data_IF_394864416980
#
_entry.id   IF_394864416980
#
_cell.length_a   1.000
_cell.length_b   1.000
_cell.length_c   1.000
_cell.angle_alpha   90.00
_cell.angle_beta   90.00
_cell.angle_gamma   90.00
#
_symmetry.space_group_name_H-M   'P 1'
#
loop_
_entity.id
_entity.type
_entity.pdbx_description
1 polymer ?
#
# COMPACT_ATOMS: atom_id res chain seq x y z
N UNK A 1 -78.76 8.18 -36.35
CA UNK A 1 -78.07 10.14 -36.83
C UNK A 1 -77.05 10.04 -36.18
N UNK A 2 -75.96 10.52 -37.42
CA UNK A 2 -74.93 11.31 -36.83
C UNK A 2 -73.46 10.00 -37.80
N UNK A 3 -72.75 10.64 -38.32
CA UNK A 3 -72.04 9.57 -39.26
C UNK A 3 -70.52 10.50 -39.14
N UNK A 4 -69.61 10.03 -39.20
CA UNK A 4 -68.25 10.69 -39.77
C UNK A 4 -67.84 12.26 -39.24
N UNK A 5 -66.71 12.82 -39.16
CA UNK A 5 -66.19 13.82 -39.22
C UNK A 5 -64.67 13.83 -38.85
N UNK A 6 -63.55 13.78 -39.34
CA UNK A 6 -62.02 14.20 -39.30
C UNK A 6 -61.83 15.77 -38.81
N UNK A 7 -60.86 15.97 -38.46
CA UNK A 7 -60.15 16.74 -38.64
C UNK A 7 -58.64 16.58 -37.67
N UNK A 8 -57.69 17.09 -38.42
CA UNK A 8 -56.39 17.63 -38.61
C UNK A 8 -55.63 18.22 -37.49
N UNK A 9 -54.22 17.64 -37.44
CA UNK A 9 -53.15 18.61 -37.35
C UNK A 9 -52.41 19.19 -36.45
N UNK A 10 -51.03 19.36 -36.44
CA UNK A 10 -49.82 20.05 -36.23
C UNK A 10 -48.95 19.35 -35.68
N UNK A 11 -47.63 19.27 -36.44
CA UNK A 11 -46.60 20.00 -37.10
C UNK A 11 -45.95 21.01 -36.04
N UNK A 12 -45.06 20.43 -35.95
CA UNK A 12 -43.34 21.22 -35.21
C UNK A 12 -41.75 20.68 -35.73
N UNK A 13 -41.52 20.58 -36.33
CA UNK A 13 -40.53 21.53 -37.45
C UNK A 13 -39.22 21.10 -36.42
N UNK A 14 -38.45 19.91 -37.57
CA UNK A 14 -37.58 19.52 -37.96
C UNK A 14 -36.95 20.37 -39.15
N UNK A 15 -35.77 21.20 -38.72
CA UNK A 15 -34.47 21.57 -39.99
C UNK A 15 -33.72 22.93 -39.90
N UNK A 16 -33.11 23.11 -40.16
CA UNK A 16 -31.58 23.84 -40.33
C UNK A 16 -31.85 25.51 -40.10
N UNK A 17 -30.64 25.84 -39.50
CA UNK A 17 -29.45 26.38 -39.87
C UNK A 17 -28.15 26.18 -39.69
N UNK A 18 -26.96 26.25 -40.35
CA UNK A 18 -25.86 26.93 -40.13
C UNK A 18 -25.89 28.31 -40.71
N UNK A 19 -24.53 29.05 -39.80
CA UNK A 19 -24.75 30.48 -39.37
C UNK A 19 -23.68 30.80 -38.19
N UNK A 20 -22.86 31.33 -38.88
CA UNK A 20 -21.81 32.14 -38.04
C UNK A 20 -21.20 31.88 -36.78
N UNK A 21 -19.79 31.72 -36.99
CA UNK A 21 -19.19 32.11 -35.20
C UNK A 21 -18.63 33.64 -35.39
N UNK A 22 -18.59 34.53 -34.72
CA UNK A 22 -18.08 35.88 -34.91
C UNK A 22 -16.84 35.78 -34.49
N UNK A 23 -16.05 36.81 -35.09
CA UNK A 23 -14.63 36.94 -35.16
C UNK A 23 -14.46 37.91 -33.73
N UNK A 24 -12.95 37.24 -33.07
CA UNK A 24 -12.34 38.08 -32.11
C UNK A 24 -11.04 37.61 -31.88
N UNK A 25 -10.18 38.78 -32.61
CA UNK A 25 -9.07 39.73 -31.72
C UNK A 25 -7.76 37.89 -31.36
N UNK A 26 -7.41 37.24 -32.06
CA UNK A 26 -5.73 36.67 -31.74
C UNK A 26 -4.57 37.89 -31.41
N UNK A 27 -4.13 38.41 -30.82
CA UNK A 27 -3.39 39.18 -30.73
C UNK A 27 -1.67 38.27 -30.34
N UNK A 28 -0.93 39.06 -31.36
CA UNK A 28 0.51 37.83 -31.55
C UNK A 28 1.06 37.75 -30.99
N UNK A 29 1.51 36.18 -30.34
CA UNK A 29 3.03 36.14 -30.14
C UNK A 29 3.52 35.48 -31.33
N UNK A 30 5.07 36.17 -30.71
CA UNK A 30 5.66 35.81 -32.01
C UNK A 30 6.92 34.39 -31.82
N UNK A 31 6.60 33.54 -32.72
CA UNK A 31 7.38 32.32 -32.77
C UNK A 31 9.15 32.54 -33.16
N UNK A 32 10.14 32.49 -32.27
CA UNK A 32 11.20 32.68 -32.29
C UNK A 32 11.43 31.26 -32.81
N UNK A 33 12.11 31.26 -33.71
CA UNK A 33 12.89 29.74 -33.86
C UNK A 33 14.61 29.39 -33.30
N UNK A 34 14.52 28.73 -32.73
CA UNK A 34 16.06 28.54 -32.30
C UNK A 34 16.19 27.23 -33.01
N UNK A 35 17.96 26.87 -33.77
CA UNK A 35 18.43 25.83 -34.48
C UNK A 35 17.69 24.85 -34.41
N UNK A 36 18.21 23.38 -34.93
CA UNK A 36 18.52 22.10 -34.37
C UNK A 36 19.64 21.36 -33.91
N UNK A 37 19.44 20.99 -33.22
CA UNK A 37 20.92 20.55 -32.18
C UNK A 37 20.53 18.96 -32.59
N UNK A 38 21.93 18.33 -33.36
CA UNK A 38 22.20 17.30 -34.06
C UNK A 38 22.05 16.28 -33.16
N UNK A 39 21.95 14.80 -34.08
CA UNK A 39 21.92 13.47 -33.55
C UNK A 39 23.88 13.13 -32.83
N UNK A 40 23.76 12.58 -32.09
CA UNK A 40 25.04 11.83 -31.62
C UNK A 40 24.24 10.50 -31.20
N UNK A 41 24.87 9.51 -32.10
CA UNK A 41 24.81 8.21 -31.19
C UNK A 41 26.43 7.91 -31.00
N UNK A 42 26.19 7.44 -29.45
CA UNK A 42 27.14 6.48 -29.48
C UNK A 42 26.97 5.35 -28.21
N UNK A 43 27.15 4.31 -28.86
CA UNK A 43 27.65 2.95 -28.13
C UNK A 43 27.25 2.52 -26.56
N UNK A 44 26.61 1.48 -26.47
CA UNK A 44 26.86 0.63 -24.99
C UNK A 44 28.21 -0.03 -24.97
N UNK A 45 28.82 -0.11 -23.93
CA UNK A 45 29.87 -0.72 -23.93
C UNK A 45 29.41 -2.06 -23.10
N UNK A 46 30.09 -3.27 -24.23
CA UNK A 46 29.70 -4.82 -23.63
C UNK A 46 30.51 -5.25 -22.72
N UNK A 47 29.60 -6.28 -21.90
CA UNK A 47 29.75 -7.25 -20.96
C UNK A 47 30.85 -8.04 -21.47
N UNK A 48 32.13 -7.89 -20.58
CA UNK A 48 32.82 -9.51 -20.30
C UNK A 48 32.16 -10.32 -19.13
N UNK A 49 32.49 -11.55 -19.06
CA UNK A 49 32.37 -13.07 -18.47
C UNK A 49 33.57 -12.93 -17.26
N UNK A 50 32.78 -12.74 -15.68
CA UNK A 50 33.45 -13.03 -14.78
C UNK A 50 33.78 -14.75 -14.68
N UNK A 51 35.27 -14.65 -14.62
CA UNK A 51 35.62 -16.12 -14.38
C UNK A 51 35.58 -16.59 -13.05
N UNK A 52 35.21 -17.78 -12.78
CA UNK A 52 35.31 -18.49 -11.52
C UNK A 52 36.99 -18.58 -10.74
N UNK A 53 36.39 -18.45 -9.65
CA UNK A 53 38.10 -18.61 -8.95
C UNK A 53 37.45 -19.93 -7.71
N UNK A 54 38.65 -20.91 -7.60
CA UNK A 54 38.14 -22.17 -6.79
C UNK A 54 38.32 -21.69 -5.25
N UNK A 55 37.71 -22.52 -4.34
CA UNK A 55 37.93 -23.10 -3.26
C UNK A 55 39.60 -23.16 -2.31
N UNK A 56 39.56 -22.98 -1.31
CA UNK A 56 40.39 -23.28 -0.34
C UNK A 56 40.25 -23.20 1.07
N UNK A 57 39.65 -24.92 1.36
CA UNK A 57 39.73 -24.89 2.52
C UNK A 57 41.06 -24.82 3.80
N UNK A 58 40.74 -24.26 4.92
CA UNK A 58 41.98 -24.36 6.07
C UNK A 58 41.39 -24.92 7.07
N UNK A 59 41.81 -26.09 7.12
CA UNK A 59 41.81 -27.20 9.14
C UNK A 59 42.51 -26.26 9.63
N UNK A 60 42.29 -26.71 11.17
CA UNK A 60 42.65 -26.43 12.42
C UNK A 60 41.84 -27.35 13.45
N UNK A 61 42.15 -28.48 13.82
CA UNK A 61 43.58 -28.80 14.31
C UNK A 61 42.27 -28.99 16.19
N UNK A 62 42.22 -29.93 16.36
CA UNK A 62 41.90 -30.90 17.50
C UNK A 62 42.87 -30.35 18.53
N UNK A 63 42.65 -30.75 19.76
CA UNK A 63 43.65 -30.71 20.89
C UNK A 63 42.95 -31.96 21.98
N UNK A 64 43.61 -32.67 22.20
CA UNK A 64 43.08 -34.14 23.44
C UNK A 64 43.56 -33.27 24.67
N UNK A 65 42.86 -33.62 25.88
CA UNK A 65 43.40 -33.68 27.10
C UNK A 65 42.78 -34.61 28.35
N UNK A 66 42.97 -34.94 28.73
CA UNK A 66 42.18 -36.03 29.88
C UNK A 66 42.63 -35.92 31.19
N UNK A 67 41.93 -35.55 31.85
CA UNK A 67 41.93 -35.90 33.48
C UNK A 67 43.09 -35.92 34.63
N UNK A 68 42.74 -35.61 35.73
CA UNK A 68 43.47 -36.72 37.08
C UNK A 68 42.65 -35.94 38.39
N UNK A 69 42.31 -36.98 38.77
CA UNK A 69 41.60 -37.10 40.75
C UNK A 69 43.15 -36.48 41.30
N UNK A 70 42.37 -36.25 42.57
CA UNK A 70 43.58 -36.36 43.68
C UNK A 70 42.38 -36.28 45.05
N UNK A 71 42.54 -37.01 46.18
CA UNK A 71 41.76 -37.33 47.45
C UNK A 71 42.35 -36.45 47.98
N UNK A 72 41.71 -36.37 49.30
CA UNK A 72 41.46 -36.44 50.54
C UNK A 72 40.65 -35.32 51.57
N UNK A 73 40.69 -34.93 52.39
CA UNK A 73 39.22 -35.46 53.08
C UNK A 73 38.18 -34.10 54.00
N UNK A 74 36.81 -34.27 54.64
CA UNK A 74 36.08 -34.03 55.52
C UNK A 74 36.53 -32.33 56.19
N UNK A 75 35.17 -31.89 56.13
CA UNK A 75 34.38 -31.85 57.51
C UNK A 75 33.27 -30.73 56.77
N UNK A 76 31.97 -31.36 57.86
CA UNK A 76 30.81 -31.80 57.18
C UNK A 76 29.90 -29.97 57.63
N UNK A 77 29.00 -29.73 56.34
CA UNK A 77 27.90 -28.46 57.35
C UNK A 77 26.37 -28.85 56.20
N UNK A 78 25.43 -29.65 56.91
CA UNK A 78 24.53 -29.07 55.99
C UNK A 78 23.73 -29.63 54.77
N UNK A 79 22.61 -30.25 54.55
CA UNK A 79 21.96 -30.39 53.74
C UNK A 79 21.04 -29.13 53.71
N UNK A 80 21.49 -28.34 52.42
CA UNK A 80 20.14 -27.16 51.95
C UNK A 80 19.34 -28.40 50.88
N UNK A 81 18.54 -28.02 51.00
CA UNK A 81 16.94 -28.73 50.37
C UNK A 81 17.28 -27.83 49.01
N UNK A 82 17.69 -28.08 47.91
CA UNK A 82 18.06 -27.20 46.71
C UNK A 82 16.98 -27.90 45.78
N UNK A 83 15.64 -27.68 46.27
CA UNK A 83 14.72 -27.75 45.07
C UNK A 83 14.97 -26.38 43.83
N UNK A 84 15.23 -27.51 42.65
CA UNK A 84 15.73 -26.46 41.31
C UNK A 84 14.31 -26.04 40.98
N UNK A 85 14.43 -24.82 40.86
CA UNK A 85 13.31 -23.91 40.40
C UNK A 85 12.61 -24.92 38.66
N UNK A 86 11.79 -25.55 39.10
CA UNK A 86 10.97 -25.77 37.71
C UNK A 86 11.33 -24.17 36.45
N UNK A 87 12.03 -24.71 35.53
CA UNK A 87 11.91 -23.96 34.39
C UNK A 87 10.78 -23.24 34.04
N UNK A 88 10.38 -22.08 34.41
CA UNK A 88 9.22 -20.92 34.23
C UNK A 88 9.20 -21.34 33.03
N UNK A 89 8.19 -22.19 31.95
CA UNK A 89 7.46 -22.07 30.80
C UNK A 89 6.15 -21.57 30.72
N UNK A 90 6.62 -19.86 31.07
CA UNK A 90 5.73 -18.83 30.59
C UNK A 90 6.35 -19.43 29.01
N UNK A 91 5.43 -20.17 28.03
CA UNK A 91 5.25 -20.40 26.83
C UNK A 91 5.22 -18.89 26.59
N UNK A 92 6.03 -18.56 25.20
CA UNK A 92 5.50 -17.27 24.75
C UNK A 92 4.27 -17.71 23.72
N UNK A 93 2.99 -17.67 24.21
CA UNK A 93 1.94 -17.86 24.06
C UNK A 93 2.08 -17.30 22.58
N UNK A 94 2.22 -17.85 21.27
CA UNK A 94 2.30 -18.17 19.94
C UNK A 94 1.28 -17.50 19.46
N UNK A 95 0.88 -16.43 19.74
CA UNK A 95 -0.59 -15.29 19.59
C UNK A 95 -1.26 -16.19 17.87
N UNK A 96 -2.36 -16.38 18.00
CA UNK A 96 -2.99 -16.97 16.73
C UNK A 96 -3.23 -15.89 15.73
N UNK A 97 -2.46 -16.57 14.08
CA UNK A 97 -2.77 -15.15 13.32
C UNK A 97 -4.21 -14.89 13.53
N UNK A 98 -4.02 -13.40 12.94
CA UNK A 98 -4.88 -12.52 13.12
C UNK A 98 -4.67 -11.05 12.39
N UNK A 99 -5.83 -11.26 11.76
CA UNK A 99 -5.66 -9.70 10.78
C UNK A 99 -6.42 -8.44 11.90
N UNK A 100 -5.96 -7.43 12.61
CA UNK A 100 -6.35 -6.50 12.92
C UNK A 100 -7.25 -5.41 12.47
N UNK A 101 -8.17 -5.23 12.65
CA UNK A 101 -9.76 -4.40 12.09
C UNK A 101 -9.89 -3.50 13.47
N UNK A 102 -10.13 -2.12 13.07
CA UNK A 102 -10.73 -1.19 14.10
C UNK A 102 -11.96 -1.60 14.35
N UNK A 103 -12.74 -2.81 14.79
CA UNK A 103 -13.78 -3.31 15.28
C UNK A 103 -13.41 -4.68 16.07
N UNK A 104 -12.06 -4.55 16.03
CA UNK A 104 -11.09 -6.02 16.86
C UNK A 104 -10.63 -6.44 15.45
N UNK A 105 -9.44 -7.90 16.27
CA UNK A 105 -8.84 -8.71 15.61
C UNK A 105 -10.01 -9.54 14.88
N UNK A 106 -9.50 -10.06 13.94
CA UNK A 106 -10.61 -11.59 13.20
C UNK A 106 -9.72 -12.63 12.69
N UNK A 107 -9.97 -13.61 12.54
CA UNK A 107 -9.25 -14.72 11.84
C UNK A 107 -8.73 -14.22 10.62
N UNK A 108 -7.89 -14.84 9.70
CA UNK A 108 -7.71 -14.23 8.84
C UNK A 108 -8.06 -14.59 7.28
N UNK A 109 -8.81 -15.93 7.51
CA UNK A 109 -9.69 -16.56 6.55
C UNK A 109 -11.09 -15.72 6.07
N UNK A 110 -11.51 -14.58 7.53
CA UNK A 110 -12.80 -13.95 7.40
C UNK A 110 -12.81 -12.68 6.23
N UNK A 111 -11.07 -12.11 5.89
CA UNK A 111 -11.44 -10.65 5.37
C UNK A 111 -11.80 -11.04 3.63
N UNK A 112 -11.60 -11.83 3.38
CA UNK A 112 -11.91 -12.50 1.86
C UNK A 112 -11.61 -11.37 0.86
N UNK A 113 -12.45 -10.58 -0.03
CA UNK A 113 -11.84 -9.98 -0.90
C UNK A 113 -11.82 -8.62 -0.36
N UNK A 114 -10.62 -7.96 -0.74
CA UNK A 114 -10.02 -7.04 0.39
C UNK A 114 -9.22 -5.61 -1.02
N UNK A 115 -9.47 -4.77 -0.56
CA UNK A 115 -8.94 -3.59 -0.76
C UNK A 115 -7.70 -3.35 -0.19
N UNK A 116 -6.99 -3.34 -0.75
CA UNK A 116 -4.91 -3.04 0.62
C UNK A 116 -4.68 -1.79 0.54
N UNK A 117 -5.31 -0.99 -0.35
CA UNK A 117 -4.97 0.61 -0.42
C UNK A 117 -6.27 1.39 -0.80
N UNK A 118 -6.46 2.17 0.48
CA UNK A 118 -7.87 3.10 0.22
C UNK A 118 -7.82 4.11 1.35
N UNK A 119 -8.66 5.38 0.69
CA UNK A 119 -8.86 6.59 1.40
C UNK A 119 -10.64 6.56 1.87
N UNK A 120 -11.20 6.25 3.33
CA UNK A 120 -12.37 6.63 3.35
C UNK A 120 -12.21 8.28 3.96
N UNK A 121 -11.37 8.81 4.24
CA UNK A 121 -11.30 10.22 4.53
C UNK A 121 -9.73 10.52 4.68
N UNK A 122 -9.27 11.72 3.88
CA UNK A 122 -7.91 12.00 4.68
C UNK A 122 -8.03 13.81 3.99
N UNK A 123 -7.07 14.75 4.81
CA UNK A 123 -7.02 15.88 4.72
C UNK A 123 -5.70 16.18 4.39
N UNK A 124 -5.60 16.16 3.14
CA UNK A 124 -3.96 16.95 2.40
C UNK A 124 -3.90 18.06 2.54
N UNK A 125 -5.06 19.21 2.97
CA UNK A 125 -5.22 20.10 2.49
C UNK A 125 -4.71 21.12 4.30
N UNK A 126 -4.56 19.69 5.27
CA UNK A 126 -3.56 20.20 6.13
C UNK A 126 -2.56 20.98 6.32
N UNK A 127 -2.00 20.46 5.30
CA UNK A 127 -0.42 21.27 4.73
C UNK A 127 -1.06 22.65 4.08
N UNK A 128 -0.32 23.65 4.85
CA UNK A 128 -0.95 24.97 3.87
C UNK A 128 -0.74 25.42 2.80
N UNK A 129 0.06 24.84 2.32
CA UNK A 129 0.75 24.94 0.99
C UNK A 129 -0.39 24.25 -0.29
N UNK A 130 -1.15 23.39 0.16
CA UNK A 130 -2.06 22.13 -0.55
C UNK A 130 -3.41 22.40 -0.21
N UNK A 131 -4.23 23.85 -0.10
CA UNK A 131 -5.50 23.72 -0.05
C UNK A 131 -6.41 23.47 -1.43
N UNK A 132 -5.34 23.52 -2.14
CA UNK A 132 -5.50 22.84 -3.83
C UNK A 132 -6.66 21.18 -3.76
N UNK A 133 -6.53 20.73 -2.73
CA UNK A 133 -6.81 19.43 -2.33
C UNK A 133 -8.15 19.09 -1.17
N UNK A 134 -8.73 19.76 -0.97
CA UNK A 134 -9.80 20.37 0.04
C UNK A 134 -11.17 19.82 -0.43
N UNK A 135 -11.22 18.60 -1.31
CA UNK A 135 -12.32 18.33 -1.58
C UNK A 135 -12.53 16.63 -1.41
N UNK A 136 -12.02 16.25 -0.18
CA UNK A 136 -12.85 14.88 -0.05
C UNK A 136 -13.82 14.98 1.13
N UNK A 137 -15.25 14.39 1.07
CA UNK A 137 -16.12 14.34 1.58
C UNK A 137 -15.84 13.59 3.31
N UNK A 138 -15.99 14.60 3.89
CA UNK A 138 -16.95 14.10 5.29
C UNK A 138 -17.93 13.61 5.93
N UNK A 139 -18.75 13.22 4.96
CA UNK A 139 -20.27 12.93 4.96
C UNK A 139 -19.56 11.39 4.69
N UNK A 140 -20.45 10.81 6.01
CA UNK A 140 -20.43 9.52 6.47
C UNK A 140 -21.62 8.48 5.96
N UNK A 141 -22.70 9.32 5.71
CA UNK A 141 -24.04 8.48 4.59
C UNK A 141 -23.28 7.99 3.47
N UNK A 142 -22.53 9.48 2.74
CA UNK A 142 -22.14 9.36 1.21
C UNK A 142 -21.02 7.80 1.08
N UNK A 143 -19.67 7.97 1.87
CA UNK A 143 -19.06 7.43 2.06
C UNK A 143 -19.15 5.38 2.40
N UNK A 144 -20.85 5.67 3.03
CA UNK A 144 -21.00 4.39 3.94
C UNK A 144 -22.08 4.00 2.53
N UNK A 145 -22.36 4.69 1.59
CA UNK A 145 -23.02 3.85 0.17
C UNK A 145 -22.28 3.67 -0.87
N UNK A 146 -20.89 4.20 -0.73
CA UNK A 146 -19.94 3.93 -1.60
C UNK A 146 -19.08 2.51 -1.28
N UNK A 147 -19.07 2.48 -0.23
CA UNK A 147 -18.38 0.71 0.88
C UNK A 147 -19.23 0.00 0.08
N UNK A 148 -20.99 0.25 0.75
CA UNK A 148 -22.05 -0.94 0.27
C UNK A 148 -22.04 -1.01 -0.79
N UNK A 149 -21.92 -0.31 -2.19
CA UNK A 149 -21.25 -1.15 -2.96
C UNK A 149 -20.41 -1.74 -3.48
N UNK A 150 -19.33 -1.74 -2.94
CA UNK A 150 -18.05 -2.96 -2.90
C UNK A 150 -18.52 -3.99 -2.14
N UNK A 151 -19.23 -3.92 -1.14
CA UNK A 151 -19.96 -4.95 -0.10
C UNK A 151 -20.54 -5.66 -1.25
N UNK A 152 -21.66 -5.38 -1.96
CA UNK A 152 -22.48 -6.15 -2.94
C UNK A 152 -21.83 -6.51 -3.81
N UNK A 153 -20.49 -6.33 -4.43
CA UNK A 153 -20.24 -7.26 -5.35
C UNK A 153 -19.13 -8.14 -4.67
N UNK A 154 -19.25 -8.41 -3.37
CA UNK A 154 -18.32 -9.70 -2.87
C UNK A 154 -17.34 -8.99 -1.71
N UNK A 155 -17.03 -7.82 -2.25
CA UNK A 155 -15.86 -7.35 -1.32
C UNK A 155 -16.71 -7.24 0.30
N UNK A 156 -15.21 -8.15 1.26
CA UNK A 156 -15.21 -7.57 2.43
C UNK A 156 -14.56 -6.70 3.90
N UNK A 157 -12.90 -6.81 2.85
CA UNK A 157 -12.23 -5.67 3.82
C UNK A 157 -11.64 -4.95 3.11
N UNK A 158 -11.63 -3.66 3.68
CA UNK A 158 -11.14 -2.53 2.81
C UNK A 158 -9.87 -1.67 4.38
N UNK A 159 -8.39 -1.77 3.34
CA UNK A 159 -7.52 -1.07 4.21
C UNK A 159 -7.76 0.17 4.36
N UNK A 160 -7.58 1.30 5.04
CA UNK A 160 -7.13 2.86 5.30
C UNK A 160 -5.58 3.00 5.42
N UNK A 161 -5.85 3.12 4.75
CA UNK A 161 -3.93 3.90 4.73
C UNK A 161 -3.75 5.41 5.24
N UNK A 162 -4.55 5.98 5.44
CA UNK A 162 -4.55 7.35 6.07
C UNK A 162 -3.90 7.32 7.45
N UNK A 163 -3.07 7.97 7.12
CA UNK A 163 -1.75 8.19 8.50
C UNK A 163 -1.56 9.55 9.04
N UNK A 164 -0.44 9.91 9.84
CA UNK A 164 0.01 11.10 10.46
C UNK A 164 0.28 12.08 9.18
N UNK A 165 -0.61 13.13 9.35
CA UNK A 165 -0.68 14.26 8.62
C UNK A 165 -1.03 13.90 7.48
N UNK A 166 -2.26 12.86 7.37
CA UNK A 166 -3.38 12.95 6.83
C UNK A 166 -4.99 12.99 7.59
N UNK A 167 -4.64 13.31 8.73
CA UNK A 167 -6.02 13.32 9.73
C UNK A 167 -6.61 11.69 9.71
N UNK A 168 -6.16 11.00 10.33
CA UNK A 168 -6.48 9.60 10.55
C UNK A 168 -7.04 9.67 11.42
N UNK A 169 -8.82 8.93 11.53
CA UNK A 169 -9.75 9.51 12.37
C UNK A 169 -10.09 7.76 12.80
N UNK A 170 -9.82 7.11 14.27
CA UNK A 170 -10.21 5.48 14.80
C UNK A 170 -11.06 5.82 14.71
N UNK A 171 -12.28 6.59 15.22
CA UNK A 171 -13.38 6.47 15.73
C UNK A 171 -14.48 6.78 14.00
N UNK A 172 -13.77 7.55 13.30
CA UNK A 172 -14.78 7.16 11.54
C UNK A 172 -14.67 5.98 11.07
N UNK A 173 -13.45 5.24 11.00
CA UNK A 173 -13.37 4.07 10.78
C UNK A 173 -13.72 3.08 11.80
N UNK A 174 -14.13 2.96 12.45
CA UNK A 174 -14.65 2.14 13.44
C UNK A 174 -16.48 2.16 13.00
N UNK A 175 -17.08 3.04 12.93
CA UNK A 175 -18.37 3.75 12.85
C UNK A 175 -18.44 3.47 11.37
N UNK A 176 -17.77 3.39 10.05
CA UNK A 176 -18.09 3.44 8.99
C UNK A 176 -17.52 1.90 8.77
N UNK A 177 -16.50 1.17 9.38
CA UNK A 177 -16.89 -0.53 9.63
C UNK A 177 -18.26 -1.03 9.95
N UNK A 178 -18.81 -0.27 11.20
CA UNK A 178 -20.02 -1.24 11.50
C UNK A 178 -21.31 -0.52 10.72
N UNK A 179 -20.97 0.49 10.13
CA UNK A 179 -22.47 0.56 9.42
C UNK A 179 -22.13 -0.05 7.77
N UNK A 180 -21.09 0.12 7.39
CA UNK A 180 -20.71 -1.19 6.04
C UNK A 180 -20.64 -2.45 6.10
N UNK A 181 -20.48 -2.75 7.19
CA UNK A 181 -20.46 -4.40 7.10
C UNK A 181 -19.54 -4.91 7.17
N UNK A 182 -18.34 -3.62 6.59
CA UNK A 182 -16.73 -4.15 6.08
C UNK A 182 -15.94 -4.81 7.17
N UNK A 183 -14.86 -5.14 7.17
CA UNK A 183 -13.60 -5.38 8.02
C UNK A 183 -13.15 -4.00 7.40
N UNK A 184 -12.28 -2.82 8.49
CA UNK A 184 -11.62 -2.32 8.37
C UNK A 184 -10.62 -2.08 8.86
N UNK A 185 -9.38 -1.81 8.36
CA UNK A 185 -7.99 -1.87 8.71
C UNK A 185 -7.32 -0.53 8.44
N UNK A 186 -6.53 -0.13 9.78
CA UNK A 186 -6.60 0.81 9.74
C UNK A 186 -5.08 1.16 9.82
N UNK A 187 -4.63 2.16 8.82
CA UNK A 187 -2.89 2.58 8.87
C UNK A 187 -2.53 3.06 10.26
N UNK A 188 -1.12 3.42 9.81
CA UNK A 188 0.24 4.01 10.73
C UNK A 188 1.27 4.67 10.49
N UNK A 189 1.71 5.60 11.33
CA UNK A 189 3.05 6.13 10.98
C UNK A 189 2.68 7.16 10.05
N UNK A 190 3.60 8.23 9.26
CA UNK A 190 3.64 9.44 8.97
C UNK A 190 3.73 9.10 7.30
N UNK A 191 3.07 10.02 6.84
CA UNK A 191 3.15 9.87 5.38
C UNK A 191 4.92 10.37 4.72
N UNK A 192 4.43 11.39 3.90
CA UNK A 192 5.73 12.05 3.44
C UNK A 192 6.03 13.19 4.08
N UNK A 193 7.23 13.62 3.55
CA UNK A 193 8.04 14.77 4.15
C UNK A 193 7.21 16.17 4.39
N UNK A 194 6.55 16.32 3.16
CA UNK A 194 5.56 17.55 2.57
C UNK A 194 4.64 17.48 4.12
N UNK A 195 4.08 16.31 4.11
CA UNK A 195 2.79 16.32 5.57
C UNK A 195 3.25 15.99 7.03
N UNK A 196 4.31 16.10 6.90
CA UNK A 196 4.80 15.58 8.69
C UNK A 196 4.39 16.65 9.53
N UNK A 197 3.63 16.17 10.58
CA UNK A 197 2.78 17.82 11.38
C UNK A 197 3.94 17.66 12.64
N UNK A 198 4.44 18.78 12.32
CA UNK A 198 5.44 19.83 13.52
C UNK A 198 5.69 19.59 14.84
N UNK A 199 4.55 18.95 15.15
CA UNK A 199 4.17 18.34 16.37
C UNK A 199 5.11 16.84 16.45
N UNK A 200 5.36 16.08 15.25
CA UNK A 200 5.62 14.56 15.58
C UNK A 200 7.59 14.65 15.62
N UNK A 201 7.73 15.57 14.95
CA UNK A 201 9.45 16.07 15.72
C UNK A 201 10.15 15.67 15.12
N UNK A 202 10.20 14.85 13.88
CA UNK A 202 10.80 13.90 13.10
C UNK A 202 12.39 14.55 12.96
N UNK A 203 12.62 15.51 13.26
CA UNK A 203 14.34 15.89 12.86
C UNK A 203 14.51 15.85 14.68
N UNK A 204 13.81 16.39 15.70
CA UNK A 204 14.02 16.18 17.46
C UNK A 204 14.16 14.94 18.09
N UNK A 205 13.56 13.70 17.08
CA UNK A 205 13.51 12.57 18.27
C UNK A 205 14.05 11.57 17.71
N UNK A 206 14.58 10.62 18.06
CA UNK A 206 15.44 9.44 17.73
C UNK A 206 14.68 8.32 16.49
N UNK A 207 15.63 7.57 16.04
CA UNK A 207 14.95 6.31 15.60
C UNK A 207 13.48 5.86 16.23
N UNK A 208 14.60 5.27 17.16
CA UNK A 208 13.70 4.37 18.08
C UNK A 208 12.50 5.06 19.07
N UNK A 209 12.56 6.58 19.01
CA UNK A 209 11.68 7.33 19.47
C UNK A 209 10.27 7.27 18.44
N UNK A 210 10.77 7.01 17.79
CA UNK A 210 9.58 7.16 16.60
C UNK A 210 9.07 5.84 16.23
N UNK A 211 10.05 4.94 16.59
CA UNK A 211 9.25 3.20 16.15
C UNK A 211 8.43 2.98 17.64
N UNK A 212 9.06 3.56 18.32
CA UNK A 212 8.67 3.58 19.94
C UNK A 212 6.65 4.14 19.81
N UNK A 213 6.60 5.19 19.32
CA UNK A 213 5.28 5.64 18.78
C UNK A 213 4.15 4.94 18.15
N UNK A 214 4.47 4.14 17.11
CA UNK A 214 4.10 3.14 16.28
C UNK A 214 3.70 1.80 16.72
N UNK A 215 5.22 1.36 18.20
CA UNK A 215 4.63 0.38 18.30
C UNK A 215 3.80 0.06 20.06
N UNK A 216 3.11 1.82 20.22
CA UNK A 216 2.42 2.03 21.55
C UNK A 216 0.86 2.43 20.80
N UNK A 217 0.95 2.82 19.82
CA UNK A 217 -0.40 2.70 18.61
C UNK A 217 -0.47 1.38 18.88
N UNK A 218 0.15 0.31 18.33
CA UNK A 218 -0.56 -1.04 18.27
C UNK A 218 -0.78 -1.67 19.33
N UNK A 219 0.01 -1.39 20.73
CA UNK A 219 -0.46 -1.97 21.83
C UNK A 219 -1.26 -1.48 22.57
N UNK A 220 -1.55 -0.49 22.85
CA UNK A 220 -2.20 0.46 23.42
C UNK A 220 -3.52 1.16 22.69
N UNK A 221 -3.83 1.06 21.57
CA UNK A 221 -4.70 1.91 20.07
C UNK A 221 -4.57 3.42 20.30
N UNK A 222 -4.69 3.82 19.35
CA UNK A 222 -4.63 5.02 19.12
C UNK A 222 -5.64 6.55 19.50
N UNK A 223 -4.84 7.51 19.57
CA UNK A 223 -6.04 8.38 20.82
C UNK A 223 -6.70 8.27 21.67
N UNK A 224 -6.45 7.18 22.74
CA UNK A 224 -7.30 6.78 24.08
C UNK A 224 -8.20 5.83 23.21
N UNK A 225 -8.69 5.99 22.00
CA UNK A 225 -9.69 5.00 21.82
C UNK A 225 -9.63 3.62 21.98
N UNK A 226 -8.66 3.16 22.52
CA UNK A 226 -8.67 1.96 21.97
C UNK A 226 -8.79 1.01 20.87
N UNK A 227 -8.55 1.37 19.79
CA UNK A 227 -8.25 1.06 18.54
C UNK A 227 -7.04 1.06 18.04
N UNK A 228 -6.56 0.03 17.68
CA UNK A 228 -5.31 -0.53 16.96
C UNK A 228 -5.23 -0.71 15.38
N UNK A 229 -4.41 0.02 15.13
CA UNK A 229 -3.58 -0.30 13.64
C UNK A 229 -3.59 -1.63 13.32
N UNK A 230 -3.48 -1.90 12.23
CA UNK A 230 -3.50 -3.02 11.64
C UNK A 230 -2.29 -3.59 9.98
N UNK A 231 -1.84 -2.40 10.06
CA UNK A 231 -0.58 -2.24 9.02
C UNK A 231 0.16 -0.77 9.27
N UNK A 232 1.55 -0.48 9.05
CA UNK A 232 2.22 0.82 9.01
C UNK A 232 1.98 1.04 7.93
N UNK A 233 1.28 2.08 7.39
CA UNK A 233 1.45 2.62 5.97
C UNK A 233 0.26 3.73 6.44
N UNK A 234 0.26 4.37 4.97
CA UNK A 234 1.10 4.91 3.86
C UNK A 234 2.23 5.48 4.49
N UNK A 235 3.55 4.84 3.80
CA UNK A 235 4.74 5.60 4.18
C UNK A 235 5.59 5.91 3.21
N UNK A 236 5.59 7.22 2.90
CA UNK A 236 6.08 7.97 1.28
C UNK A 236 7.18 8.57 1.59
N UNK A 237 7.47 8.74 0.31
CA UNK A 237 8.42 9.83 -0.18
C UNK A 237 8.31 10.80 -0.65
N UNK A 238 8.29 12.34 -0.51
CA UNK A 238 7.85 13.57 -1.81
C UNK A 238 8.77 13.76 -2.95
N UNK A 239 10.07 12.66 -3.19
CA UNK A 239 10.06 12.86 -4.50
C UNK A 239 10.83 12.01 -4.93
N UNK A 240 11.49 12.09 -6.18
CA UNK A 240 12.43 10.51 -6.54
C UNK A 240 13.71 10.18 -5.97
N UNK A 241 13.69 10.42 -4.77
CA UNK A 241 14.76 10.24 -4.15
C UNK A 241 14.30 10.36 -1.57
N UNK A 242 15.33 10.01 -1.52
CA UNK A 242 14.75 9.33 0.20
C UNK A 242 15.38 10.54 0.75
N UNK A 243 14.60 11.85 1.72
CA UNK A 243 15.03 12.70 1.77
C UNK A 243 15.70 12.03 3.28
N UNK A 244 16.74 12.87 4.24
CA UNK A 244 17.39 12.53 5.44
C UNK A 244 15.80 12.15 6.54
N UNK A 245 15.54 12.98 5.83
CA UNK A 245 13.69 12.86 7.37
C UNK A 245 12.78 11.82 6.75
N UNK A 246 12.57 11.28 5.81
CA UNK A 246 12.23 10.19 5.60
C UNK A 246 12.52 8.68 5.46
N UNK A 247 14.02 9.46 5.29
CA UNK A 247 15.17 7.87 6.15
C UNK A 247 14.76 7.18 6.92
N UNK A 248 14.91 8.75 8.21
CA UNK A 248 14.63 8.29 9.43
C UNK A 248 13.53 7.84 10.26
N UNK A 249 12.02 8.33 9.11
CA UNK A 249 10.85 7.26 9.61
C UNK A 249 10.70 6.11 8.44
N UNK A 250 11.46 6.11 7.44
CA UNK A 250 11.58 4.25 7.03
C UNK A 250 12.11 3.59 7.86
N UNK A 251 13.36 4.48 8.76
CA UNK A 251 13.89 3.28 9.64
C UNK A 251 13.59 2.93 10.80
N UNK A 252 12.18 4.08 11.32
CA UNK A 252 11.44 3.67 12.57
C UNK A 252 10.51 2.71 12.04
N UNK A 253 9.84 2.51 10.96
CA UNK A 253 8.69 1.62 10.44
C UNK A 253 9.32 0.46 10.43
N UNK A 254 10.78 0.32 9.84
CA UNK A 254 10.64 -1.22 10.01
C UNK A 254 11.29 -1.43 11.15
N UNK A 255 11.53 -0.76 12.09
CA UNK A 255 12.02 -1.38 13.58
C UNK A 255 10.31 -1.56 14.51
N UNK A 256 9.82 -0.88 13.86
CA UNK A 256 8.18 -0.96 14.57
C UNK A 256 7.88 -2.36 13.89
N UNK A 257 8.04 -2.19 12.54
CA UNK A 257 7.38 -3.47 12.29
C UNK A 257 8.04 -4.93 12.83
N UNK A 258 9.24 -4.70 12.58
CA UNK A 258 10.19 -5.92 13.32
C UNK A 258 9.08 -6.42 14.98
N UNK A 259 9.12 -5.30 15.60
CA UNK A 259 8.69 -5.35 16.70
C UNK A 259 7.20 -5.88 17.02
N UNK A 260 6.15 -4.88 16.21
CA UNK A 260 4.56 -5.75 16.15
C UNK A 260 4.40 -6.88 14.85
N UNK A 261 4.60 -7.45 14.67
CA UNK A 261 4.20 -8.10 13.17
C UNK A 261 3.81 -7.73 12.26
N UNK A 262 3.71 -6.12 12.47
CA UNK A 262 2.82 -5.37 11.42
C UNK A 262 3.98 -5.29 9.78
N UNK A 263 2.86 -5.53 9.03
CA UNK A 263 3.43 -5.03 7.42
C UNK A 263 3.39 -3.66 7.46
N UNK A 264 3.86 -3.08 6.12
CA UNK A 264 4.31 -2.30 5.66
C UNK A 264 3.98 -2.35 4.37
N UNK A 265 3.10 -0.88 4.11
CA UNK A 265 2.71 -0.42 2.42
C UNK A 265 3.30 1.28 2.96
N UNK A 266 3.88 1.69 1.26
CA UNK A 266 4.82 2.80 1.15
C UNK A 266 3.71 3.33 -0.32
N UNK A 267 4.58 4.55 0.05
CA UNK A 267 4.41 5.36 -1.19
C UNK A 267 5.46 5.62 -2.38
N UNK A 268 5.34 4.98 -3.27
CA UNK A 268 6.19 5.17 -4.64
C UNK A 268 5.80 5.62 -5.95
N UNK A 269 5.12 6.81 -5.80
CA UNK A 269 4.53 7.21 -7.20
C UNK A 269 5.72 7.96 -8.10
N UNK A 270 5.16 8.05 -9.25
CA UNK A 270 5.71 8.43 -10.13
C UNK A 270 7.74 8.48 -10.80
N UNK A 271 7.98 7.40 -9.66
CA UNK A 271 9.69 7.02 -9.84
C UNK A 271 9.39 5.85 -9.62
N UNK A 272 10.88 5.54 -9.51
CA UNK A 272 11.52 4.43 -9.21
C UNK A 272 11.85 4.13 -7.70
N UNK A 273 11.43 4.89 -6.98
CA UNK A 273 12.21 5.67 -5.23
C UNK A 273 11.80 4.28 -4.57
N UNK A 274 10.61 3.26 -4.68
CA UNK A 274 10.58 2.28 -4.35
C UNK A 274 11.85 1.13 -4.21
N UNK A 275 12.87 0.96 -5.28
CA UNK A 275 13.97 0.31 -4.93
C UNK A 275 15.00 1.26 -3.45
N UNK A 276 14.73 2.11 -3.11
CA UNK A 276 16.08 3.17 -2.44
C UNK A 276 14.68 3.10 -0.90
N UNK A 277 13.54 2.90 -0.98
CA UNK A 277 12.51 2.31 0.47
C UNK A 277 13.09 1.38 1.08
N UNK A 278 12.96 -0.22 -0.40
CA UNK A 278 13.39 -1.14 0.25
C UNK A 278 14.84 -1.19 0.72
N UNK A 279 15.51 -0.52 -0.13
CA UNK A 279 17.18 -0.54 0.69
C UNK A 279 17.44 -0.77 2.03
N UNK A 280 16.61 0.89 2.41
CA UNK A 280 16.32 1.25 3.77
C UNK A 280 15.74 0.26 4.76
N UNK A 281 14.88 -0.48 3.89
CA UNK A 281 13.89 -1.02 4.99
C UNK A 281 15.28 -2.88 5.17
N UNK A 282 15.64 -3.06 3.95
CA UNK A 282 16.15 -3.99 4.02
C UNK A 282 17.80 -3.88 5.53
N UNK A 283 18.48 -2.63 4.97
CA UNK A 283 19.67 -2.34 6.02
C UNK A 283 18.84 -2.55 7.12
N UNK A 284 17.61 -2.08 8.16
CA UNK A 284 17.07 -2.38 9.28
C UNK A 284 16.85 -3.76 9.46
N UNK A 285 16.59 -4.76 8.91
CA UNK A 285 16.45 -6.27 8.69
C UNK A 285 15.43 -6.37 8.79
N UNK A 286 14.59 -5.87 7.99
CA UNK A 286 13.33 -6.08 8.05
C UNK A 286 13.48 -7.17 6.73
N UNK A 287 11.70 -8.32 7.33
CA UNK A 287 11.79 -8.88 5.73
C UNK A 287 10.61 -8.13 4.78
N UNK A 288 11.08 -8.04 4.15
CA UNK A 288 10.79 -7.53 2.45
C UNK A 288 9.33 -8.09 2.28
N UNK A 289 9.22 -9.66 2.87
CA UNK A 289 8.45 -10.44 2.43
C UNK A 289 6.74 -9.72 2.76
N UNK A 290 7.34 -8.86 3.83
CA UNK A 290 6.62 -8.32 4.53
C UNK A 290 5.75 -6.30 3.98
N UNK A 291 6.90 -6.32 3.15
CA UNK A 291 6.86 -4.82 2.36
C UNK A 291 5.54 -5.31 1.14
N UNK A 292 4.94 -3.97 1.04
CA UNK A 292 4.37 -3.18 -0.11
C UNK A 292 4.50 -2.39 -0.93
N UNK A 293 5.13 -2.02 -2.25
CA UNK A 293 5.52 -1.07 -2.95
C UNK A 293 4.11 -0.66 -3.52
N UNK A 294 3.39 0.73 -3.43
CA UNK A 294 2.27 1.09 -3.60
C UNK A 294 2.68 2.17 -5.11
N UNK A 295 1.82 2.57 -5.70
CA UNK A 295 1.49 3.24 -6.60
C UNK A 295 2.69 2.61 -8.04
N UNK A 296 2.80 1.69 -7.94
CA UNK A 296 3.26 0.74 -9.28
C UNK A 296 3.16 1.00 -10.60
N UNK A 297 2.02 1.19 -11.04
CA UNK A 297 1.16 2.03 -11.87
C UNK A 297 1.23 2.97 -12.64
N UNK A 298 1.46 3.96 -11.69
CA UNK A 298 2.19 5.05 -12.25
C UNK A 298 3.64 5.20 -12.94
N UNK A 299 4.28 3.98 -13.06
CA UNK A 299 5.78 3.74 -14.00
C UNK A 299 5.45 2.22 -14.64
N UNK A 300 4.84 2.03 -15.32
CA UNK A 300 4.69 0.86 -15.84
C UNK A 300 6.22 0.64 -16.71
N UNK A 301 6.68 0.00 -15.74
CA UNK A 301 8.12 -0.25 -15.98
C UNK A 301 8.17 -1.80 -15.79
N UNK A 302 8.13 -2.85 -16.77
CA UNK A 302 8.32 -4.06 -16.26
C UNK A 302 9.75 -4.42 -15.37
N UNK A 303 11.12 -3.99 -15.96
CA UNK A 303 12.01 -4.02 -15.01
C UNK A 303 11.91 -3.48 -13.93
N UNK A 304 11.29 -2.50 -13.55
CA UNK A 304 11.17 -2.28 -12.02
C UNK A 304 10.55 -2.76 -11.43
N UNK A 305 9.22 -3.31 -11.74
CA UNK A 305 8.55 -4.44 -11.26
C UNK A 305 9.28 -5.54 -11.03
N UNK A 306 9.91 -6.10 -11.57
CA UNK A 306 10.65 -7.35 -11.28
C UNK A 306 11.45 -6.67 -10.24
N UNK A 307 12.97 -5.95 -10.05
CA UNK A 307 13.25 -5.53 -9.01
C UNK A 307 13.11 -5.11 -7.77
N UNK A 308 11.62 -5.00 -7.90
CA UNK A 308 10.82 -5.09 -6.57
C UNK A 308 10.53 -6.51 -6.34
N UNK A 309 10.27 -6.97 -7.07
CA UNK A 309 9.45 -8.36 -6.65
C UNK A 309 10.38 -9.73 -6.55
N UNK A 310 11.67 -9.40 -7.26
CA UNK A 310 12.98 -10.38 -7.10
C UNK A 310 13.69 -9.98 -5.31
N UNK A 311 13.38 -8.91 -4.93
CA UNK A 311 13.18 -8.99 -3.41
C UNK A 311 12.67 -9.51 -2.71
N UNK A 312 11.64 -10.04 -2.82
CA UNK A 312 10.13 -10.75 -2.31
C UNK A 312 9.19 -9.78 -1.95
N UNK A 313 9.59 -8.36 -1.60
CA UNK A 313 8.13 -7.51 -1.42
C UNK A 313 7.11 -7.86 -2.54
N UNK A 314 6.27 -7.10 -2.41
CA UNK A 314 4.46 -7.17 -2.71
C UNK A 314 4.64 -5.83 -3.63
N UNK A 315 3.97 -5.84 -5.03
CA UNK A 315 3.81 -4.91 -5.58
C UNK A 315 2.46 -4.39 -5.94
N UNK A 316 1.95 -3.27 -5.91
CA UNK A 316 0.25 -2.69 -5.50
C UNK A 316 0.38 -1.90 -6.90
N UNK A 317 -0.69 -2.00 -7.19
CA UNK A 317 -1.43 -1.72 -8.50
C UNK A 317 -2.52 -0.78 -8.37
N UNK A 318 -2.69 0.36 -7.60
CA UNK A 318 -3.58 1.23 -6.77
C UNK A 318 -4.16 2.43 -7.41
N UNK A 319 -4.03 2.75 -8.07
CA UNK A 319 -4.54 3.49 -9.50
C UNK A 319 -5.92 3.46 -9.86
N UNK A 320 -6.10 2.43 -9.88
CA UNK A 320 -7.25 1.74 -11.03
C UNK A 320 -8.56 2.14 -10.92
N UNK A 321 -8.79 2.77 -12.14
CA UNK A 321 -9.97 3.24 -12.11
C UNK A 321 -9.98 5.04 -11.82
N UNK A 322 -8.46 5.50 -11.68
CA UNK A 322 -9.00 7.01 -11.65
C UNK A 322 -8.26 7.71 -12.82
N UNK A 323 -8.98 8.96 -13.20
CA UNK A 323 -9.51 9.15 -14.05
C UNK A 323 -7.98 10.48 -14.64
N UNK A 324 -7.80 10.82 -15.75
CA UNK A 324 -6.74 11.62 -15.78
C UNK A 324 -5.68 10.78 -16.57
N UNK A 325 -4.35 11.17 -16.85
CA UNK A 325 -3.26 10.20 -17.83
C UNK A 325 -2.25 9.20 -16.57
N UNK A 326 -3.49 8.72 -15.73
CA UNK A 326 -3.19 7.52 -15.06
C UNK A 326 -3.80 6.17 -15.72
N UNK A 327 -4.47 5.38 -14.25
CA UNK A 327 -4.73 3.83 -15.06
C UNK A 327 -5.72 3.83 -15.90
N UNK A 328 -6.94 4.75 -16.54
CA UNK A 328 -7.99 4.22 -17.26
C UNK A 328 -7.31 4.72 -18.62
N UNK A 329 -6.78 5.66 -18.94
CA UNK A 329 -5.75 5.90 -20.07
C UNK A 329 -4.98 4.73 -20.66
N UNK A 330 -3.92 4.43 -19.72
CA UNK A 330 -3.25 3.20 -19.61
C UNK A 330 -3.48 1.96 -19.54
N UNK A 331 -4.89 1.63 -19.00
CA UNK A 331 -5.43 0.21 -18.74
C UNK A 331 -4.83 -1.03 -19.35
N UNK A 332 -4.57 -0.53 -20.96
CA UNK A 332 -4.51 -2.34 -21.36
C UNK A 332 -2.52 -1.86 -21.32
N UNK A 333 -1.82 -1.62 -21.27
CA UNK A 333 -0.81 -1.26 -21.17
C UNK A 333 -0.58 -2.16 -19.25
N UNK A 334 -1.35 -1.34 -18.22
CA UNK A 334 -1.65 -2.49 -17.15
C UNK A 334 -1.77 -3.38 -16.99
N UNK A 335 -2.81 -3.90 -17.59
CA UNK A 335 -3.33 -5.25 -17.64
C UNK A 335 -2.49 -5.77 -18.42
N UNK A 336 -1.61 -6.10 -19.69
CA UNK A 336 -0.59 -6.67 -20.26
C UNK A 336 0.55 -7.05 -19.55
N UNK A 337 1.00 -6.03 -18.64
CA UNK A 337 1.97 -5.59 -17.60
C UNK A 337 2.00 -7.38 -16.35
N UNK A 338 0.70 -6.50 -15.67
CA UNK A 338 0.06 -7.54 -15.23
C UNK A 338 -0.08 -8.96 -15.13
N UNK A 339 -0.33 -9.33 -16.48
CA UNK A 339 -0.43 -10.84 -17.29
C UNK A 339 1.33 -11.07 -17.26
N UNK A 340 1.87 -10.00 -18.08
CA UNK A 340 3.85 -10.46 -18.03
C UNK A 340 3.79 -10.98 -16.85
N UNK A 341 3.64 -10.46 -15.60
CA UNK A 341 4.17 -10.30 -14.50
C UNK A 341 3.43 -12.14 -13.85
N UNK A 342 2.44 -12.34 -14.35
CA UNK A 342 1.65 -13.02 -13.62
C UNK A 342 2.28 -14.68 -14.90
N UNK A 343 2.65 -14.75 -15.75
CA UNK A 343 3.52 -15.86 -16.77
C UNK A 343 4.75 -15.47 -16.07
N UNK A 344 5.19 -14.65 -15.28
CA UNK A 344 7.02 -15.22 -14.96
C UNK A 344 6.57 -16.19 -13.32
N UNK A 345 5.54 -16.12 -12.85
CA UNK A 345 5.39 -16.60 -11.90
C UNK A 345 4.82 -16.01 -10.18
N UNK A 346 4.66 -14.50 -10.28
CA UNK A 346 4.69 -13.26 -9.37
C UNK A 346 3.06 -13.37 -9.04
N UNK A 347 2.61 -13.87 -9.48
CA UNK A 347 0.80 -14.04 -8.52
C UNK A 347 0.82 -14.01 -7.32
N UNK A 348 1.82 -14.44 -6.22
CA UNK A 348 1.76 -14.60 -4.92
C UNK A 348 2.48 -12.85 -4.18
N UNK A 349 2.41 -11.68 -5.13
CA UNK A 349 3.09 -10.65 -4.82
C UNK A 349 2.68 -9.54 -5.49
N UNK A 350 1.48 -9.84 -6.23
CA UNK A 350 0.80 -8.66 -6.79
C UNK A 350 -0.81 -8.29 -6.22
N UNK A 351 -0.85 -7.00 -5.60
CA UNK A 351 -2.32 -6.25 -5.09
C UNK A 351 -3.11 -5.21 -5.68
N UNK A 352 -4.43 -5.16 -5.80
CA UNK A 352 -4.91 -4.42 -6.52
C UNK A 352 -6.00 -3.52 -5.93
N UNK A 353 -5.60 -2.31 -6.37
CA UNK A 353 -6.32 -1.19 -5.17
C UNK A 353 -7.06 -0.33 -6.20
N UNK A 354 -7.65 1.09 -5.63
CA UNK A 354 -8.05 2.71 -6.08
C UNK A 354 -7.10 3.37 -6.09
N UNK A 355 -7.31 3.41 -4.89
CA UNK A 355 -6.44 4.78 -3.43
C UNK A 355 -7.32 5.96 -3.45
N UNK A 356 -9.04 5.34 -3.79
CA UNK A 356 -9.53 6.82 -3.42
C UNK A 356 -9.18 7.54 -2.47
N UNK A 357 -9.37 8.51 -2.81
CA UNK A 357 -8.42 9.96 -2.13
C UNK A 357 -8.67 11.38 -2.29
N UNK A 358 -10.32 11.21 -2.87
CA UNK A 358 -10.98 12.46 -3.10
C UNK A 358 -12.13 12.23 -3.68
N UNK A 359 -13.22 13.46 -4.06
CA UNK A 359 -14.54 12.89 -4.21
C UNK A 359 -14.39 12.67 -5.98
N UNK A 360 -13.73 13.40 -6.99
CA UNK A 360 -13.60 13.17 -8.25
C UNK A 360 -13.66 11.71 -8.37
N UNK A 361 -12.81 10.62 -7.35
CA UNK A 361 -13.00 9.12 -7.26
C UNK A 361 -14.19 8.29 -7.24
N UNK A 362 -15.13 9.34 -5.80
CA UNK A 362 -16.33 8.39 -5.61
C UNK A 362 -17.74 8.69 -6.81
N UNK A 363 -18.37 7.62 -6.98
CA UNK A 363 -19.34 6.86 -7.92
C UNK A 363 -20.69 8.41 -7.23
N UNK A 364 -20.34 8.68 -6.32
CA UNK A 364 -21.33 10.52 -6.01
C UNK A 364 -21.27 11.31 -6.94
N UNK A 365 -20.20 11.48 -7.07
CA UNK A 365 -19.62 12.95 -8.05
C UNK A 365 -19.32 12.43 -9.79
N UNK A 366 -19.55 10.90 -9.70
CA UNK A 366 -19.51 10.68 -11.00
C UNK A 366 -17.89 9.98 -11.37
N UNK A 367 -16.98 9.58 -10.26
CA UNK A 367 -16.09 8.88 -10.34
C UNK A 367 -16.28 7.43 -10.36
N UNK A 368 -14.94 6.42 -10.26
CA UNK A 368 -15.43 4.78 -10.19
C UNK A 368 -15.95 4.14 -9.00
N UNK A 369 -15.32 4.52 -8.27
CA UNK A 369 -15.61 4.49 -6.51
C UNK A 369 -15.08 3.13 -6.21
N UNK A 370 -15.65 2.38 -4.79
CA UNK A 370 -14.73 1.29 -4.65
C UNK A 370 -14.59 0.30 -5.54
N UNK A 371 -15.57 0.22 -6.09
CA UNK A 371 -16.51 -1.14 -7.00
C UNK A 371 -15.37 -1.44 -8.29
N UNK A 372 -14.87 -0.47 -9.11
CA UNK A 372 -14.26 -1.03 -9.71
C UNK A 372 -13.00 -1.78 -10.32
N UNK A 373 -12.15 -2.10 -9.29
CA UNK A 373 -11.35 -3.13 -9.42
C UNK A 373 -12.30 -4.91 -10.04
N UNK A 374 -13.78 -5.09 -9.14
CA UNK A 374 -14.84 -5.87 -9.11
C UNK A 374 -15.16 -5.79 -10.47
N UNK A 375 -15.78 -4.81 -10.94
CA UNK A 375 -16.60 -4.23 -11.87
C UNK A 375 -15.87 -4.17 -13.08
N UNK A 376 -14.82 -3.97 -13.52
CA UNK A 376 -14.19 -3.32 -14.73
C UNK A 376 -12.66 -4.06 -14.64
N UNK A 377 -12.00 -3.73 -14.04
CA UNK A 377 -10.28 -4.68 -14.07
C UNK A 377 -10.28 -6.03 -13.42
N UNK A 378 -10.64 -6.82 -13.00
CA UNK A 378 -11.21 -8.03 -13.11
C UNK A 378 -11.69 -8.96 -14.48
N UNK A 379 -13.01 -8.65 -14.95
CA UNK A 379 -13.53 -8.47 -16.01
C UNK A 379 -12.32 -8.40 -17.11
N UNK A 380 -11.88 -7.29 -17.28
CA UNK A 380 -10.67 -7.05 -18.26
C UNK A 380 -9.51 -8.32 -18.41
N UNK A 381 -8.74 -8.36 -17.33
CA UNK A 381 -8.04 -9.45 -16.44
C UNK A 381 -8.82 -11.09 -16.88
N UNK A 382 -10.21 -11.58 -16.75
CA UNK A 382 -10.15 -12.61 -17.08
C UNK A 382 -10.22 -12.52 -18.84
N UNK A 383 -10.71 -11.45 -19.31
CA UNK A 383 -10.67 -11.12 -21.09
C UNK A 383 -9.32 -11.69 -21.45
N UNK A 384 -8.28 -11.27 -20.85
CA UNK A 384 -6.89 -11.56 -21.08
C UNK A 384 -6.41 -13.06 -20.81
N UNK A 385 -7.53 -14.11 -20.90
CA UNK A 385 -7.06 -15.37 -20.16
C UNK A 385 -6.51 -15.46 -18.63
N UNK A 386 -6.55 -14.08 -17.45
CA UNK A 386 -6.04 -14.51 -16.57
C UNK A 386 -7.11 -15.67 -15.75
N UNK A 387 -6.28 -16.53 -14.72
CA UNK A 387 -7.74 -17.39 -14.01
C UNK A 387 -7.67 -16.87 -13.00
N UNK A 388 -9.05 -17.30 -12.50
CA UNK A 388 -9.52 -17.43 -10.85
C UNK A 388 -8.55 -17.84 -10.02
N UNK A 389 -7.86 -18.38 -10.13
CA UNK A 389 -6.81 -18.85 -9.28
C UNK A 389 -5.94 -17.71 -8.50
N UNK A 390 -5.34 -16.69 -9.78
CA UNK A 390 -4.94 -15.81 -10.09
C UNK A 390 -5.08 -14.61 -9.41
N UNK A 391 -7.02 -14.22 -9.83
CA UNK A 391 -7.55 -13.40 -9.26
C UNK A 391 -7.87 -13.65 -8.16
N UNK A 392 -7.92 -14.55 -7.37
CA UNK A 392 -7.93 -14.93 -5.66
C UNK A 392 -6.73 -14.79 -5.45
N UNK A 393 -5.51 -15.05 -5.43
CA UNK A 393 -4.14 -14.61 -4.86
C UNK A 393 -4.10 -13.06 -5.19
N UNK A 394 -4.48 -12.08 -5.65
CA UNK A 394 -4.63 -11.20 -6.32
C UNK A 394 -5.10 -10.06 -4.64
N UNK A 395 -6.79 -10.75 -5.14
CA UNK A 395 -7.51 -10.43 -4.03
C UNK A 395 -7.79 -10.50 -2.82
N UNK A 396 -7.48 -11.70 -2.52
CA UNK A 396 -7.63 -12.58 -1.52
C UNK A 396 -6.39 -12.92 -0.66
N UNK A 397 -5.76 -13.94 -1.06
CA UNK A 397 -4.43 -14.64 -0.59
C UNK A 397 -3.34 -13.87 -0.27
N UNK A 398 -3.38 -12.63 -1.31
CA UNK A 398 -2.03 -11.95 -1.15
C UNK A 398 -2.40 -10.66 -0.16
N UNK A 399 -3.43 -10.22 -0.15
CA UNK A 399 -4.06 -9.32 0.90
C UNK A 399 -4.31 -9.86 2.23
N UNK A 400 -4.50 -11.25 2.52
CA UNK A 400 -4.66 -11.67 3.52
C UNK A 400 -3.09 -12.54 4.45
N UNK A 401 -2.35 -12.38 3.25
CA UNK A 401 -0.68 -12.69 3.78
C UNK A 401 -0.16 -11.78 4.32
N UNK A 402 -0.37 -10.39 3.64
CA UNK A 402 -0.05 -9.28 4.25
C UNK A 402 -0.47 -8.38 5.42
N UNK A 403 -1.76 -8.73 5.54
CA UNK A 403 -2.47 -8.60 6.79
C UNK A 403 -2.73 -8.75 7.95
N UNK A 404 -2.13 -10.47 7.88
CA UNK A 404 -1.52 -11.49 9.29
C UNK A 404 -0.85 -11.33 10.00
N UNK A 405 -0.97 -10.99 10.87
CA UNK A 405 0.34 -10.84 12.01
C UNK A 405 0.32 -12.08 12.77
N UNK A 406 0.73 -12.68 13.59
CA UNK A 406 1.45 -13.56 13.89
C UNK A 406 2.70 -13.85 14.58
#
# INVERSE_FOLDING_TARGET
MHAFVEPKALRGCVELLLGDRPHAALGGLRRNHGPPLSHVTDAAPKRRPRKASACRLRLSAQFDGRGKMCHSPAQGRRRLDCTRPEPDTSRSTIMAPRVVTVTGPVPPERIGFTLPHEHTSCRPELVRTRQELMDFSSDAELMTDELHDFRRRGGSCVVDLTCGGLARDPIWLRNLATRSGLFIVMGAGWYRESFYPPEAGIDRRTVDDLAAEIVAEFEHGVDGTGIHPGIIGEIGTDQAWVSPREERVFRAVARAATRTGLAVSTHAIQSQVGLDQLRILEEEGLDLGRVVVGHADSILDIDYALAVLDRQASIEFDLLGRQGDYATAREVELVELVVELLERGYASQILLSHDISSNAQLKAYGGAGFGYVAQHFLPHLRTAAVGEGEIAAMTIENPRRILTVA
#
